data_IF_460036789682
#
_entry.id   IF_460036789682
#
_cell.length_a   1.000
_cell.length_b   1.000
_cell.length_c   1.000
_cell.angle_alpha   90.00
_cell.angle_beta   90.00
_cell.angle_gamma   90.00
#
_symmetry.space_group_name_H-M   'P 1'
#
loop_
_entity.id
_entity.type
_entity.pdbx_description
1 polymer ?
#
# COMPACT_ATOMS: atom_id res chain seq x y z
N UNK A 1 -6.10 -39.89 1.95
CA UNK A 1 -5.96 -39.05 0.63
C UNK A 1 -4.78 -39.02 -0.18
N UNK A 2 -5.00 -40.50 -1.13
CA UNK A 2 -4.07 -41.53 -1.91
C UNK A 2 -2.53 -40.15 -2.62
N UNK A 3 -1.73 -40.77 -2.30
CA UNK A 3 -0.18 -40.08 -3.01
C UNK A 3 -0.59 -39.73 -4.33
N UNK A 4 -0.25 -38.93 -4.94
CA UNK A 4 -0.51 -38.64 -6.84
C UNK A 4 0.74 -39.96 -7.46
N UNK A 5 0.47 -40.42 -8.22
CA UNK A 5 2.12 -40.63 -8.91
C UNK A 5 2.69 -39.87 -9.84
N UNK A 6 3.73 -40.31 -10.06
CA UNK A 6 4.84 -39.58 -11.18
C UNK A 6 4.30 -39.16 -12.47
N UNK A 7 3.34 -39.85 -12.93
CA UNK A 7 2.52 -39.92 -14.24
C UNK A 7 1.52 -38.90 -13.95
N UNK A 8 0.55 -39.04 -12.50
CA UNK A 8 -0.32 -38.07 -11.99
C UNK A 8 0.11 -36.68 -12.03
N UNK A 9 1.29 -36.59 -11.38
CA UNK A 9 1.91 -35.28 -11.10
C UNK A 9 2.70 -34.83 -12.10
N UNK A 10 3.15 -35.29 -13.16
CA UNK A 10 3.17 -34.95 -14.66
C UNK A 10 2.05 -34.13 -15.16
N UNK A 11 0.82 -35.01 -15.59
CA UNK A 11 -0.06 -34.10 -15.87
C UNK A 11 -1.03 -33.54 -15.53
N UNK A 12 -0.84 -32.97 -14.11
CA UNK A 12 -1.12 -32.30 -13.32
C UNK A 12 -0.24 -30.48 -13.31
N UNK A 13 0.82 -30.59 -13.19
CA UNK A 13 1.79 -29.66 -13.00
C UNK A 13 1.78 -29.15 -14.76
N UNK A 14 1.40 -29.84 -15.95
CA UNK A 14 1.15 -29.56 -17.71
C UNK A 14 -0.31 -28.54 -17.82
N UNK A 15 -1.43 -29.31 -17.05
CA UNK A 15 -2.54 -28.37 -16.71
C UNK A 15 -2.68 -27.12 -16.42
N UNK A 16 -1.57 -27.02 -14.81
CA UNK A 16 -1.54 -26.13 -14.21
C UNK A 16 -0.68 -25.13 -14.66
N UNK A 17 0.50 -25.46 -15.55
CA UNK A 17 1.23 -24.78 -15.91
C UNK A 17 0.00 -24.06 -17.43
N UNK A 18 -0.34 -24.42 -17.99
CA UNK A 18 -1.04 -24.54 -19.17
C UNK A 18 -2.26 -23.18 -18.70
N UNK A 19 -2.41 -23.69 -17.57
CA UNK A 19 -3.51 -22.43 -16.92
C UNK A 19 -3.20 -21.49 -16.59
N UNK A 20 -1.98 -21.37 -15.66
CA UNK A 20 -1.49 -20.32 -15.43
C UNK A 20 -1.08 -19.58 -16.37
N UNK A 21 -0.44 -19.64 -17.33
CA UNK A 21 0.19 -19.06 -18.58
C UNK A 21 -1.35 -18.21 -19.02
N UNK A 22 -2.36 -19.28 -19.52
CA UNK A 22 -3.35 -18.45 -19.95
C UNK A 22 -4.15 -17.56 -19.48
N UNK A 23 -4.57 -17.55 -18.30
CA UNK A 23 -4.39 -16.36 -17.30
C UNK A 23 -3.63 -15.16 -16.82
N UNK A 24 -2.55 -15.52 -17.02
CA UNK A 24 -1.93 -14.70 -17.15
C UNK A 24 -1.69 -14.13 -18.05
N UNK A 25 -1.72 -14.29 -19.07
CA UNK A 25 -2.30 -13.22 -20.47
C UNK A 25 -3.49 -12.75 -20.41
N UNK A 26 -4.64 -12.95 -20.14
CA UNK A 26 -5.54 -12.31 -19.41
C UNK A 26 -5.59 -11.20 -18.21
N UNK A 27 -4.75 -11.09 -17.66
CA UNK A 27 -4.55 -10.46 -16.96
C UNK A 27 -3.64 -9.44 -17.43
N UNK A 28 -2.76 -9.76 -18.13
CA UNK A 28 -1.77 -8.68 -18.45
C UNK A 28 -2.37 -7.84 -19.66
N UNK A 29 -3.44 -8.37 -20.20
CA UNK A 29 -3.71 -7.63 -21.40
C UNK A 29 -5.16 -6.63 -20.80
N UNK A 30 -5.88 -7.17 -19.88
CA UNK A 30 -6.35 -6.31 -18.61
C UNK A 30 -5.79 -4.73 -17.79
N UNK A 31 -4.60 -5.29 -18.11
CA UNK A 31 -3.04 -4.02 -17.52
C UNK A 31 -3.14 -2.64 -18.88
N UNK A 32 -3.42 -2.98 -20.03
CA UNK A 32 -3.34 -2.11 -21.10
C UNK A 32 -1.69 -2.43 -21.40
N UNK A 33 -1.26 -4.08 -21.67
CA UNK A 33 -0.11 -4.37 -22.29
C UNK A 33 0.68 -3.26 -23.15
N UNK A 34 0.17 -2.34 -24.11
CA UNK A 34 0.68 -1.77 -24.58
C UNK A 34 1.45 -0.69 -24.49
N UNK A 35 1.40 -0.01 -23.26
CA UNK A 35 1.73 0.88 -22.22
C UNK A 35 3.13 0.70 -21.44
N UNK A 36 3.20 -0.97 -21.56
CA UNK A 36 3.99 -1.61 -20.60
C UNK A 36 5.34 -1.95 -21.15
N UNK A 37 6.57 -0.84 -20.62
CA UNK A 37 7.57 -0.98 -21.89
C UNK A 37 8.36 -2.25 -21.69
N UNK A 38 8.90 -2.24 -22.60
CA UNK A 38 9.82 -3.50 -22.78
C UNK A 38 10.83 -4.26 -21.44
N UNK A 39 11.22 -2.90 -20.55
CA UNK A 39 12.18 -3.34 -19.68
C UNK A 39 11.27 -3.98 -18.08
N UNK A 40 10.33 -3.39 -18.06
CA UNK A 40 9.12 -3.72 -17.19
C UNK A 40 8.32 -5.01 -17.38
N UNK A 41 8.13 -5.34 -18.59
CA UNK A 41 7.49 -6.94 -19.50
C UNK A 41 7.82 -8.07 -18.46
N UNK A 42 8.50 -8.54 -18.60
CA UNK A 42 9.50 -9.52 -17.32
C UNK A 42 8.92 -9.71 -16.29
N UNK A 43 8.71 -8.37 -15.39
CA UNK A 43 8.24 -8.01 -14.08
C UNK A 43 6.90 -8.60 -14.29
N UNK A 44 6.31 -7.55 -15.26
CA UNK A 44 4.51 -7.64 -15.03
C UNK A 44 4.23 -9.10 -15.82
N UNK A 45 5.22 -9.59 -16.46
CA UNK A 45 4.22 -11.38 -16.92
C UNK A 45 4.84 -11.87 -15.25
N UNK A 46 5.60 -12.05 -14.55
CA UNK A 46 5.93 -13.30 -13.63
C UNK A 46 4.27 -12.54 -12.50
N UNK A 47 4.71 -11.07 -12.52
CA UNK A 47 3.49 -10.85 -11.74
C UNK A 47 1.73 -11.61 -11.75
N UNK A 48 1.51 -11.44 -12.87
CA UNK A 48 0.02 -12.04 -13.75
C UNK A 48 0.49 -13.41 -13.51
N UNK A 49 1.70 -14.40 -13.93
CA UNK A 49 1.84 -15.56 -13.24
C UNK A 49 1.76 -16.01 -12.40
N UNK A 50 2.01 -14.81 -11.03
CA UNK A 50 1.92 -15.21 -9.34
C UNK A 50 0.79 -15.26 -9.31
N UNK A 51 -0.25 -13.99 -9.70
CA UNK A 51 -1.49 -13.84 -9.35
C UNK A 51 -2.37 -14.93 -9.87
N UNK A 52 -2.24 -15.75 -11.09
CA UNK A 52 -3.06 -16.75 -11.92
C UNK A 52 -2.51 -17.89 -11.20
N UNK A 53 -1.47 -18.25 -10.23
CA UNK A 53 -1.12 -19.58 -9.60
C UNK A 53 -1.76 -19.42 -7.98
N UNK A 54 -1.49 -18.04 -7.97
CA UNK A 54 -2.61 -18.40 -6.95
C UNK A 54 -4.23 -18.06 -6.26
N UNK A 55 -4.65 -18.72 -7.78
CA UNK A 55 -6.15 -18.94 -7.90
C UNK A 55 -6.04 -20.34 -7.99
N UNK A 56 -5.23 -20.98 -7.65
CA UNK A 56 -5.55 -22.78 -7.86
C UNK A 56 -4.89 -23.05 -6.33
N UNK A 57 -5.76 -24.05 -5.64
CA UNK A 57 -5.45 -24.80 -5.01
C UNK A 57 -4.27 -25.84 -5.19
N UNK A 58 -3.67 -25.65 -5.05
CA UNK A 58 -2.16 -27.00 -5.31
C UNK A 58 -1.50 -27.12 -3.99
N UNK A 59 -1.97 -27.41 -3.02
CA UNK A 59 -1.67 -28.00 -1.68
C UNK A 59 -1.69 -29.38 -1.67
N UNK A 60 -2.45 -30.57 -2.54
CA UNK A 60 -2.25 -31.35 -2.82
C UNK A 60 -1.53 -31.95 -3.58
N UNK A 61 -1.00 -30.89 -4.92
CA UNK A 61 -0.26 -31.61 -5.80
C UNK A 61 1.62 -30.63 -4.67
N UNK A 62 1.62 -30.10 -4.01
CA UNK A 62 2.60 -29.38 -3.39
C UNK A 62 3.21 -30.77 -2.36
N UNK A 63 2.12 -31.33 -1.73
CA UNK A 63 1.86 -32.40 -0.44
C UNK A 63 2.67 -34.04 -1.80
N UNK A 64 2.51 -34.14 -2.50
CA UNK A 64 2.69 -35.11 -3.34
C UNK A 64 3.97 -34.78 -4.01
N UNK A 65 4.20 -33.81 -4.29
CA UNK A 65 5.53 -33.36 -5.05
C UNK A 65 6.51 -33.90 -4.08
N UNK A 66 6.73 -33.15 -2.65
CA UNK A 66 7.58 -33.18 -1.50
C UNK A 66 8.12 -34.65 -1.29
N UNK A 67 6.51 -35.61 -1.16
CA UNK A 67 6.48 -37.16 -0.96
C UNK A 67 7.76 -37.76 -1.83
N UNK A 68 7.90 -37.39 -3.20
CA UNK A 68 9.00 -37.47 -4.17
C UNK A 68 10.31 -36.98 -3.99
N UNK A 69 10.53 -36.03 -2.89
CA UNK A 69 11.88 -35.51 -2.78
C UNK A 69 11.93 -34.05 -3.82
N UNK A 70 10.61 -33.41 -4.51
CA UNK A 70 11.06 -32.78 -5.44
C UNK A 70 10.64 -31.50 -4.83
N UNK A 71 11.23 -30.20 -5.25
CA UNK A 71 10.68 -28.95 -5.04
C UNK A 71 9.53 -28.85 -5.01
N UNK A 72 8.71 -28.23 -3.84
CA UNK A 72 7.58 -27.41 -3.84
C UNK A 72 7.49 -26.22 -4.19
N UNK A 73 6.58 -25.77 -5.17
CA UNK A 73 6.62 -24.35 -5.81
C UNK A 73 6.12 -23.37 -5.12
N UNK A 74 7.00 -23.58 -3.16
CA UNK A 74 6.79 -22.32 -2.83
C UNK A 74 7.80 -21.39 -2.36
N UNK A 75 9.17 -21.45 -3.45
CA UNK A 75 9.75 -20.53 -3.57
C UNK A 75 9.71 -19.86 -5.10
N UNK A 76 8.52 -19.97 -5.98
CA UNK A 76 8.42 -19.71 -7.48
C UNK A 76 8.16 -18.59 -7.42
N UNK A 77 7.80 -17.38 -6.50
CA UNK A 77 7.18 -16.33 -6.83
C UNK A 77 7.96 -15.08 -7.72
N UNK A 78 9.13 -15.65 -7.65
CA UNK A 78 9.87 -14.55 -8.57
C UNK A 78 10.45 -15.00 -10.12
N UNK A 79 10.04 -16.00 -10.63
CA UNK A 79 10.16 -16.72 -11.66
C UNK A 79 8.93 -18.06 -11.87
N UNK A 80 7.57 -17.81 -11.27
CA UNK A 80 6.40 -18.64 -11.83
C UNK A 80 6.62 -20.04 -12.75
N UNK A 81 6.46 -19.63 -13.68
CA UNK A 81 6.15 -20.14 -15.31
C UNK A 81 7.56 -20.82 -15.64
N UNK A 82 8.71 -20.24 -14.89
CA UNK A 82 10.09 -21.41 -15.02
C UNK A 82 9.94 -22.19 -14.16
N UNK A 83 9.54 -22.29 -12.79
CA UNK A 83 9.75 -23.16 -11.85
C UNK A 83 8.34 -24.03 -12.45
N UNK A 84 7.50 -24.23 -12.82
CA UNK A 84 6.38 -24.95 -13.57
C UNK A 84 6.93 -25.48 -14.87
N UNK A 85 7.81 -24.93 -15.70
CA UNK A 85 8.52 -25.26 -16.60
C UNK A 85 9.47 -26.64 -16.38
N UNK A 86 10.62 -25.78 -15.12
CA UNK A 86 11.09 -26.86 -14.68
C UNK A 86 10.95 -28.14 -14.07
N UNK A 87 9.75 -27.86 -13.68
CA UNK A 87 8.88 -29.41 -12.90
C UNK A 87 8.13 -30.44 -13.69
N UNK A 88 7.95 -29.13 -15.11
CA UNK A 88 7.31 -30.66 -15.87
C UNK A 88 8.48 -30.78 -16.86
N UNK A 89 9.73 -30.22 -17.11
CA UNK A 89 11.07 -31.02 -17.65
C UNK A 89 11.48 -32.37 -16.58
N UNK A 90 11.46 -32.14 -15.62
CA UNK A 90 11.99 -32.96 -14.14
C UNK A 90 10.90 -34.31 -14.38
N UNK A 91 9.94 -34.32 -14.13
CA UNK A 91 8.94 -35.13 -14.15
C UNK A 91 8.55 -36.10 -15.39
N UNK A 92 9.04 -34.90 -16.48
CA UNK A 92 9.04 -35.55 -17.74
C UNK A 92 10.03 -36.87 -17.62
N UNK A 93 11.40 -36.67 -17.34
CA UNK A 93 12.44 -37.46 -16.89
C UNK A 93 12.30 -38.33 -16.17
N UNK A 94 11.44 -38.33 -15.36
CA UNK A 94 11.21 -39.34 -14.02
C UNK A 94 9.91 -40.26 -14.56
N UNK A 95 9.16 -39.82 -15.56
CA UNK A 95 8.47 -40.75 -16.33
C UNK A 95 8.51 -41.62 -17.25
N UNK A 96 9.56 -41.07 -18.04
CA UNK A 96 10.05 -41.98 -19.29
C UNK A 96 9.42 -41.00 -20.60
N UNK A 97 9.04 -39.95 -20.30
CA UNK A 97 8.16 -39.30 -21.21
C UNK A 97 9.29 -38.30 -22.55
N UNK A 98 8.26 -37.95 -23.16
CA UNK A 98 8.92 -36.84 -24.24
C UNK A 98 10.35 -35.88 -23.21
N UNK A 99 11.13 -36.06 -24.00
CA UNK A 99 12.49 -34.87 -23.22
C UNK A 99 11.41 -33.45 -23.50
N UNK A 100 11.49 -32.63 -22.87
CA UNK A 100 11.47 -31.40 -22.12
C UNK A 100 12.64 -30.38 -22.18
N UNK A 101 12.95 -29.42 -22.54
CA UNK A 101 14.15 -28.84 -22.29
C UNK A 101 13.84 -27.99 -21.00
N UNK A 102 14.67 -28.26 -20.07
CA UNK A 102 15.14 -27.01 -18.69
C UNK A 102 14.72 -25.42 -19.23
N UNK A 103 14.60 -24.56 -18.38
CA UNK A 103 14.01 -23.10 -18.80
C UNK A 103 15.79 -23.05 -18.51
N UNK A 104 16.58 -22.09 -19.00
CA UNK A 104 17.81 -21.38 -18.98
C UNK A 104 18.03 -20.88 -17.34
N UNK A 105 19.31 -21.06 -16.72
CA UNK A 105 19.64 -20.74 -15.27
C UNK A 105 19.24 -19.33 -14.97
N UNK A 106 19.56 -18.72 -15.90
CA UNK A 106 19.45 -17.02 -15.65
C UNK A 106 17.87 -16.63 -15.97
N UNK A 107 17.54 -17.28 -16.25
CA UNK A 107 15.26 -17.11 -15.94
C UNK A 107 15.25 -17.00 -14.57
N UNK A 108 15.62 -18.22 -14.02
CA UNK A 108 15.52 -18.59 -12.53
C UNK A 108 15.93 -17.59 -11.50
N UNK A 109 16.85 -17.15 -12.13
CA UNK A 109 17.87 -15.43 -10.94
C UNK A 109 17.13 -13.97 -11.33
N UNK A 110 16.16 -13.95 -12.33
CA UNK A 110 16.24 -12.52 -13.15
C UNK A 110 16.03 -12.30 -12.21
N UNK A 111 14.44 -12.53 -11.56
CA UNK A 111 13.73 -11.67 -10.23
C UNK A 111 14.34 -11.14 -9.42
N UNK A 112 15.12 -12.23 -9.16
CA UNK A 112 15.90 -11.68 -7.42
C UNK A 112 16.86 -10.63 -8.38
N UNK A 113 17.81 -10.35 -9.18
CA UNK A 113 18.42 -10.18 -9.60
C UNK A 113 17.49 -8.70 -10.02
N UNK A 114 16.58 -8.96 -10.67
CA UNK A 114 15.62 -7.12 -10.44
C UNK A 114 15.71 -6.79 -9.33
N UNK A 115 14.77 -7.71 -8.56
CA UNK A 115 14.82 -7.00 -7.21
C UNK A 115 15.68 -6.43 -6.72
N UNK A 116 16.85 -6.67 -6.36
CA UNK A 116 18.44 -6.19 -5.85
C UNK A 116 18.31 -4.95 -6.51
N UNK A 117 18.37 -5.04 -7.83
CA UNK A 117 18.67 -3.59 -8.54
C UNK A 117 17.26 -2.68 -8.05
N UNK A 118 16.45 -2.76 -8.05
CA UNK A 118 15.24 -2.27 -7.45
C UNK A 118 15.66 -1.37 -5.72
N UNK A 119 15.91 -2.35 -5.17
CA UNK A 119 15.77 -2.61 -4.07
C UNK A 119 16.96 -1.11 -3.49
N UNK A 120 18.03 -1.47 -4.27
CA UNK A 120 19.48 -0.37 -4.28
C UNK A 120 19.35 1.13 -5.08
N UNK A 121 18.05 0.92 -6.23
CA UNK A 121 17.71 2.02 -6.85
C UNK A 121 17.08 3.04 -5.95
N UNK A 122 16.14 2.33 -5.17
CA UNK A 122 14.86 3.01 -4.39
C UNK A 122 15.86 3.69 -3.26
N UNK A 123 16.31 2.58 -2.18
CA UNK A 123 16.58 3.02 -0.49
C UNK A 123 18.04 3.28 -0.80
N UNK A 124 18.72 2.93 -1.61
CA UNK A 124 20.31 2.99 -1.65
C UNK A 124 20.69 1.98 -1.61
N UNK A 125 22.22 1.65 -1.46
CA UNK A 125 23.06 1.18 -1.62
C UNK A 125 23.60 0.03 -0.05
N UNK A 126 23.15 0.70 0.74
CA UNK A 126 23.42 0.47 2.76
C UNK A 126 22.14 -0.36 2.40
N UNK A 127 23.21 -1.65 4.00
CA UNK A 127 21.80 -2.44 4.56
C UNK A 127 22.39 -2.98 5.95
N UNK A 128 21.13 -3.64 6.40
CA UNK A 128 21.47 -4.19 7.81
C UNK A 128 21.40 -5.42 7.48
N UNK A 129 22.43 -6.43 8.11
CA UNK A 129 22.84 -7.69 7.35
C UNK A 129 23.00 -8.02 6.14
N UNK A 130 21.71 -9.28 5.68
CA UNK A 130 21.74 -9.17 4.45
C UNK A 130 21.33 -8.48 3.29
N UNK A 131 20.06 -7.53 3.94
CA UNK A 131 19.16 -6.68 3.06
C UNK A 131 18.63 -5.89 3.24
N UNK A 132 18.40 -5.96 4.62
CA UNK A 132 16.91 -5.21 5.29
C UNK A 132 17.61 -3.63 5.59
N UNK A 133 16.87 -2.42 5.35
CA UNK A 133 16.68 -0.99 5.74
C UNK A 133 16.01 -0.77 6.78
N UNK A 134 16.29 0.35 7.28
CA UNK A 134 15.57 0.66 8.50
C UNK A 134 14.63 2.33 7.93
N UNK A 135 13.74 2.30 8.04
CA UNK A 135 12.98 3.86 7.91
C UNK A 135 12.39 4.27 9.63
N UNK A 136 13.00 4.83 9.47
CA UNK A 136 12.44 5.91 10.99
C UNK A 136 11.45 7.12 11.09
N UNK A 137 10.63 7.41 11.53
CA UNK A 137 9.81 8.47 11.66
C UNK A 137 10.48 9.57 12.54
N UNK A 138 10.49 10.62 11.89
CA UNK A 138 11.59 12.17 12.40
C UNK A 138 10.38 12.27 13.66
N UNK A 139 10.36 12.54 14.82
CA UNK A 139 9.83 13.49 15.31
C UNK A 139 10.04 14.99 14.93
N UNK A 140 9.60 16.34 15.62
CA UNK A 140 9.37 17.53 15.28
C UNK A 140 11.25 17.85 15.71
N UNK A 141 11.42 17.24 16.93
CA UNK A 141 12.68 18.10 17.43
C UNK A 141 13.83 17.48 16.88
N UNK A 142 13.45 16.57 15.95
CA UNK A 142 14.80 16.15 14.75
C UNK A 142 15.12 17.13 13.95
N UNK A 143 14.48 18.39 13.71
CA UNK A 143 14.61 19.82 12.87
C UNK A 143 15.65 20.50 13.71
N UNK A 144 15.58 20.12 15.09
CA UNK A 144 16.65 21.14 16.04
C UNK A 144 17.63 20.36 16.59
N UNK A 145 17.65 19.23 16.89
CA UNK A 145 18.34 18.49 17.80
C UNK A 145 19.33 17.23 16.59
N UNK A 146 21.18 18.32 16.35
CA UNK A 146 21.91 17.39 16.20
C UNK A 146 22.07 16.16 16.18
N UNK A 147 22.17 16.45 17.64
CA UNK A 147 22.69 14.86 18.51
C UNK A 147 21.69 13.48 18.12
N UNK A 148 20.46 13.97 18.32
CA UNK A 148 19.57 12.85 17.93
C UNK A 148 19.69 12.09 16.69
N UNK A 149 19.76 13.21 15.30
CA UNK A 149 19.59 12.49 14.03
C UNK A 149 20.86 11.79 14.00
N UNK A 150 22.26 12.11 14.36
CA UNK A 150 23.15 11.52 14.58
C UNK A 150 23.10 10.09 15.05
N UNK A 151 22.59 10.34 16.21
CA UNK A 151 22.75 8.78 16.99
C UNK A 151 21.64 8.00 16.50
N UNK A 152 20.32 8.51 15.37
CA UNK A 152 20.04 7.40 14.56
C UNK A 152 19.96 7.20 13.36
N UNK A 153 21.55 7.96 12.93
CA UNK A 153 22.40 7.11 11.83
C UNK A 153 23.32 6.41 12.38
N UNK A 154 24.01 6.47 13.22
CA UNK A 154 24.61 5.73 13.88
C UNK A 154 24.16 4.21 14.07
N UNK A 155 23.05 4.44 15.10
CA UNK A 155 21.97 3.15 14.99
C UNK A 155 21.26 2.19 13.82
N UNK A 156 22.04 2.61 13.05
CA UNK A 156 21.18 1.81 11.40
C UNK A 156 20.73 2.63 10.89
N UNK A 157 19.83 3.80 11.11
CA UNK A 157 18.79 4.86 10.11
C UNK A 157 19.19 4.79 9.08
N UNK A 158 18.46 4.08 7.42
CA UNK A 158 19.05 4.00 5.93
C UNK A 158 17.75 5.30 5.19
N UNK A 159 16.66 5.53 5.90
CA UNK A 159 15.62 6.34 5.84
C UNK A 159 15.17 6.86 6.80
N UNK A 160 14.94 8.42 6.48
CA UNK A 160 13.88 8.90 7.12
C UNK A 160 13.13 9.33 6.73
N UNK A 161 11.66 9.15 7.45
CA UNK A 161 10.44 9.14 6.75
C UNK A 161 10.28 10.97 7.83
N UNK A 162 9.45 11.44 6.72
CA UNK A 162 8.92 13.03 7.37
C UNK A 162 7.59 12.58 6.88
N UNK A 163 6.46 12.88 7.99
CA UNK A 163 5.46 12.60 7.63
C UNK A 163 4.65 14.37 7.88
N UNK A 164 4.14 14.70 6.30
CA UNK A 164 3.85 15.77 6.05
C UNK A 164 2.10 16.10 6.70
N UNK A 165 1.42 15.02 7.27
CA UNK A 165 0.54 15.45 8.22
C UNK A 165 0.56 16.40 9.34
N UNK A 166 1.53 16.36 9.69
CA UNK A 166 2.54 17.20 11.07
C UNK A 166 3.77 17.98 10.33
N UNK A 167 3.61 19.28 11.11
CA UNK A 167 4.54 20.04 11.04
C UNK A 167 5.14 21.42 9.84
N UNK A 168 5.47 21.35 10.08
CA UNK A 168 5.72 22.89 8.21
C UNK A 168 6.92 22.59 7.52
N UNK A 169 6.48 23.19 6.42
CA UNK A 169 7.68 23.25 5.12
C UNK A 169 9.13 23.37 5.68
N UNK A 170 9.32 24.57 6.52
CA UNK A 170 10.52 24.60 6.95
C UNK A 170 11.34 24.04 8.13
N UNK A 171 10.21 23.23 8.76
CA UNK A 171 10.70 22.22 9.96
C UNK A 171 10.94 21.07 9.16
N UNK A 172 10.47 20.62 7.65
CA UNK A 172 10.86 19.66 7.35
C UNK A 172 12.19 19.90 6.28
N UNK A 173 12.39 20.83 6.09
CA UNK A 173 13.34 21.63 5.66
C UNK A 173 15.01 21.30 6.57
N UNK A 174 14.33 21.67 7.67
CA UNK A 174 15.58 21.40 8.92
C UNK A 174 15.40 19.89 9.25
N UNK A 175 14.66 19.09 9.47
CA UNK A 175 15.33 18.12 9.58
C UNK A 175 15.67 17.24 8.60
N UNK A 176 15.94 17.34 7.04
CA UNK A 176 16.13 17.33 5.87
C UNK A 176 17.71 17.74 5.90
N UNK A 177 18.16 18.63 6.67
CA UNK A 177 19.19 19.12 6.33
C UNK A 177 20.04 18.38 7.40
N UNK A 178 19.91 18.39 8.35
CA UNK A 178 20.22 17.62 9.65
C UNK A 178 20.68 15.83 9.04
N UNK A 179 19.75 15.62 8.43
CA UNK A 179 19.76 14.25 8.25
C UNK A 179 20.95 13.70 7.13
N UNK A 180 20.94 15.09 5.72
CA UNK A 180 22.05 14.75 4.68
C UNK A 180 23.19 15.53 5.57
N UNK A 181 23.44 16.25 6.12
CA UNK A 181 24.77 16.53 7.22
C UNK A 181 25.09 15.25 7.85
N UNK A 182 24.58 14.58 8.86
CA UNK A 182 24.49 13.16 9.65
C UNK A 182 24.97 12.31 8.96
N UNK A 183 24.47 11.65 7.95
CA UNK A 183 25.09 10.86 6.90
C UNK A 183 25.96 10.93 6.46
N UNK A 184 26.58 12.18 5.47
CA UNK A 184 27.96 12.41 5.13
C UNK A 184 29.05 12.75 6.17
N UNK A 185 28.50 13.43 7.06
CA UNK A 185 29.67 13.14 8.65
C UNK A 185 29.93 11.64 8.80
N UNK A 186 29.14 10.62 9.16
CA UNK A 186 29.11 8.82 8.94
C UNK A 186 29.65 8.31 7.64
N UNK A 187 29.83 9.29 6.79
CA UNK A 187 30.14 8.36 5.42
C UNK A 187 29.28 7.25 5.24
N UNK A 188 27.93 7.43 5.87
CA UNK A 188 26.85 6.44 5.01
C UNK A 188 25.49 7.36 4.00
N UNK A 189 24.67 6.69 3.53
CA UNK A 189 23.41 7.18 3.03
C UNK A 189 22.06 7.26 3.92
N UNK A 190 21.85 8.12 3.95
CA UNK A 190 19.97 7.96 4.37
C UNK A 190 19.62 8.59 3.07
N UNK A 191 18.24 7.94 2.83
CA UNK A 191 17.18 8.61 2.10
C UNK A 191 16.17 9.08 2.83
N UNK A 192 15.49 10.62 1.88
CA UNK A 192 14.55 11.01 2.63
C UNK A 192 13.30 10.61 1.97
N UNK A 193 12.22 9.91 2.62
CA UNK A 193 11.09 9.68 2.31
C UNK A 193 10.10 11.35 3.08
N UNK A 194 9.22 11.89 1.91
CA UNK A 194 8.44 12.44 2.36
C UNK A 194 7.17 11.90 2.06
N UNK A 195 6.32 11.67 3.44
CA UNK A 195 4.92 11.13 3.51
C UNK A 195 3.97 11.89 3.22
N UNK A 196 3.83 11.76 2.28
CA UNK A 196 2.39 12.87 1.68
C UNK A 196 0.49 12.30 2.46
N UNK A 197 0.21 13.27 3.27
CA UNK A 197 -1.00 12.94 4.29
C UNK A 197 -1.83 12.30 3.80
N UNK A 198 -2.24 12.94 2.23
CA UNK A 198 -3.45 12.42 1.90
C UNK A 198 -4.91 12.62 2.73
N UNK A 199 -5.70 12.29 1.72
CA UNK A 199 -7.57 12.80 2.32
C UNK A 199 -7.85 11.67 3.18
N UNK A 200 -7.49 12.13 4.50
CA UNK A 200 -7.95 11.24 5.64
C UNK A 200 -9.08 11.90 6.46
N UNK A 201 -9.98 11.14 6.31
CA UNK A 201 -10.94 11.81 6.46
C UNK A 201 -10.67 11.62 8.76
N UNK A 202 -10.96 12.64 9.06
CA UNK A 202 -10.95 13.28 10.44
C UNK A 202 -12.41 13.83 10.99
N UNK A 203 -12.62 14.09 12.25
CA UNK A 203 -13.83 14.56 12.92
C UNK A 203 -13.38 15.87 12.80
N UNK A 204 -14.38 16.88 12.46
CA UNK A 204 -13.65 18.31 12.69
C UNK A 204 -14.30 19.11 13.93
N UNK A 205 -15.44 18.81 14.21
CA UNK A 205 -16.09 19.83 15.57
C UNK A 205 -16.95 18.35 16.14
N UNK A 206 -17.23 18.70 16.99
CA UNK A 206 -18.47 18.03 18.44
C UNK A 206 -18.82 18.56 18.79
N UNK A 207 -20.16 18.78 18.94
CA UNK A 207 -21.25 19.45 19.28
C UNK A 207 -21.75 18.67 20.23
N UNK A 208 -22.30 18.87 21.71
CA UNK A 208 -23.02 18.25 22.96
C UNK A 208 -23.21 19.36 23.60
N UNK A 209 -25.08 18.94 23.84
CA UNK A 209 -25.28 19.38 25.04
C UNK A 209 -24.62 19.68 26.22
N UNK A 210 -24.01 17.99 26.84
CA UNK A 210 -23.17 18.56 27.85
C UNK A 210 -21.88 18.74 27.28
N UNK A 211 -21.18 19.64 28.28
CA UNK A 211 -19.87 20.03 28.13
C UNK A 211 -18.91 18.85 27.64
N UNK A 212 -18.90 17.31 28.17
CA UNK A 212 -18.13 16.47 27.62
C UNK A 212 -18.66 14.97 27.72
N UNK A 213 -19.44 14.34 26.63
CA UNK A 213 -20.84 13.33 26.97
C UNK A 213 -19.92 12.51 26.80
N UNK A 214 -19.90 11.15 27.58
CA UNK A 214 -19.52 9.86 27.67
C UNK A 214 -20.62 9.36 26.59
N UNK A 215 -20.06 8.58 25.51
CA UNK A 215 -20.96 7.58 24.73
C UNK A 215 -20.73 6.17 24.64
N UNK A 216 -21.48 5.60 24.97
CA UNK A 216 -21.91 4.15 25.07
C UNK A 216 -22.68 3.41 24.16
N UNK A 217 -22.47 1.98 24.16
CA UNK A 217 -23.13 1.13 23.08
C UNK A 217 -24.57 1.48 22.96
N UNK A 218 -25.44 2.06 21.97
CA UNK A 218 -26.93 2.16 21.63
C UNK A 218 -26.89 3.89 21.81
N UNK A 219 -25.85 4.59 22.08
CA UNK A 219 -26.38 5.99 21.80
C UNK A 219 -26.10 6.19 20.20
N UNK A 220 -26.41 7.65 19.98
CA UNK A 220 -26.89 7.91 18.71
C UNK A 220 -25.61 9.25 18.43
N UNK A 221 -25.21 9.56 17.32
CA UNK A 221 -24.29 10.55 16.35
C UNK A 221 -24.98 11.14 15.27
N UNK A 222 -25.29 12.28 15.45
CA UNK A 222 -25.34 12.94 13.98
C UNK A 222 -24.51 13.36 13.51
N UNK A 223 -23.59 12.72 12.09
CA UNK A 223 -22.93 13.17 11.20
C UNK A 223 -23.32 14.32 10.92
N UNK A 224 -23.37 15.23 10.32
CA UNK A 224 -23.44 16.38 9.22
C UNK A 224 -22.85 17.01 8.58
N UNK A 225 -23.33 17.37 7.18
CA UNK A 225 -21.85 18.44 6.40
C UNK A 225 -22.11 19.60 6.94
N UNK A 226 -22.62 20.33 7.83
CA UNK A 226 -22.29 21.25 8.26
C UNK A 226 -23.96 21.58 9.45
N UNK A 227 -23.51 22.56 10.42
CA UNK A 227 -24.46 22.68 11.71
C UNK A 227 -25.74 23.46 11.09
N UNK A 228 -25.87 23.92 10.00
CA UNK A 228 -27.53 24.19 9.70
C UNK A 228 -28.41 22.62 9.29
N UNK A 229 -27.71 21.82 9.33
CA UNK A 229 -28.03 20.20 8.70
C UNK A 229 -28.41 19.85 10.23
N UNK A 230 -27.89 20.33 11.68
CA UNK A 230 -28.40 20.01 12.41
C UNK A 230 -30.34 19.98 13.09
N UNK A 231 -30.23 19.07 13.81
CA UNK A 231 -31.68 19.10 14.59
C UNK A 231 -31.76 19.07 16.36
N UNK A 232 -32.42 20.16 16.57
CA UNK A 232 -32.39 20.76 17.56
C UNK A 232 -32.75 19.12 19.12
N UNK A 233 -33.16 18.26 18.36
CA UNK A 233 -33.28 16.40 18.72
C UNK A 233 -32.19 16.08 19.20
N UNK A 234 -30.67 16.36 18.48
CA UNK A 234 -29.54 15.76 18.22
C UNK A 234 -28.50 15.86 19.57
N UNK A 235 -28.53 15.25 20.42
CA UNK A 235 -27.81 15.55 21.66
C UNK A 235 -26.35 15.17 21.10
N UNK A 236 -25.59 14.71 20.34
CA UNK A 236 -23.97 14.91 19.66
C UNK A 236 -24.35 14.99 18.75
N UNK A 237 -23.59 15.98 18.02
CA UNK A 237 -23.52 16.16 16.59
C UNK A 237 -21.77 16.21 16.26
N UNK A 238 -21.56 15.62 15.25
CA UNK A 238 -20.06 15.78 14.53
C UNK A 238 -19.96 16.11 13.02
N UNK A 239 -18.91 17.11 12.54
CA UNK A 239 -19.03 17.04 11.38
C UNK A 239 -17.02 16.75 10.87
N UNK A 240 -16.90 16.28 9.56
CA UNK A 240 -15.88 15.93 9.52
C UNK A 240 -15.35 16.49 8.12
N UNK A 241 -14.12 16.42 8.03
CA UNK A 241 -13.04 17.41 6.98
C UNK A 241 -13.55 17.06 5.63
N UNK A 242 -14.56 15.68 5.44
CA UNK A 242 -14.82 15.82 4.08
C UNK A 242 -16.06 15.33 4.10
N UNK A 243 -17.20 17.15 4.02
CA UNK A 243 -18.81 16.73 4.09
C UNK A 243 -19.52 15.90 3.24
N UNK A 244 -19.11 16.00 2.23
CA UNK A 244 -19.68 15.28 1.10
C UNK A 244 -20.43 14.00 1.13
N UNK A 245 -18.83 13.29 2.42
CA UNK A 245 -19.18 11.75 2.47
C UNK A 245 -20.29 11.55 3.36
N UNK A 246 -20.67 12.53 4.12
CA UNK A 246 -22.32 11.83 4.84
C UNK A 246 -23.16 12.07 4.39
N UNK A 247 -23.42 12.69 3.27
CA UNK A 247 -24.59 12.44 2.47
C UNK A 247 -24.13 10.94 1.08
N UNK A 248 -23.08 10.26 1.06
CA UNK A 248 -22.77 9.23 0.68
C UNK A 248 -23.36 8.18 1.08
N UNK A 249 -23.28 7.93 2.37
CA UNK A 249 -23.51 6.98 3.08
C UNK A 249 -25.14 6.27 2.95
N UNK A 250 -25.24 4.45 3.11
CA UNK A 250 -26.10 4.56 3.24
C UNK A 250 -26.76 3.77 4.69
N UNK A 251 -27.54 3.13 4.89
CA UNK A 251 -28.31 2.38 6.20
C UNK A 251 -27.37 0.87 5.99
N UNK A 252 -27.32 1.02 7.27
CA UNK A 252 -26.87 -0.15 7.62
C UNK A 252 -25.10 -0.49 7.65
N UNK A 253 -24.52 0.79 6.59
CA UNK A 253 -23.15 1.10 6.56
C UNK A 253 -22.84 0.94 8.04
N UNK A 254 -21.02 0.52 7.73
CA UNK A 254 -20.12 0.68 9.29
C UNK A 254 -19.39 2.32 8.95
N UNK A 255 -19.02 2.85 10.30
CA UNK A 255 -18.51 4.34 10.44
C UNK A 255 -17.29 3.52 11.67
N UNK A 256 -16.01 3.70 11.54
CA UNK A 256 -15.49 3.24 12.21
C UNK A 256 -14.47 4.75 13.08
N UNK A 257 -14.42 5.07 14.15
CA UNK A 257 -13.73 6.26 14.51
C UNK A 257 -12.59 5.86 15.50
N UNK A 258 -11.58 6.88 15.64
CA UNK A 258 -10.48 6.94 16.34
C UNK A 258 -9.56 5.45 16.47
N UNK A 259 -9.10 5.23 15.28
CA UNK A 259 -8.29 3.72 15.04
C UNK A 259 -9.02 2.83 15.04
N UNK A 260 -10.56 2.73 14.93
CA UNK A 260 -11.17 1.02 15.10
C UNK A 260 -11.62 1.37 16.51
N UNK A 261 -11.34 2.22 17.59
CA UNK A 261 -11.85 1.78 18.64
C UNK A 261 -13.47 2.29 19.00
N UNK A 262 -13.92 2.80 18.18
CA UNK A 262 -15.41 3.05 17.82
C UNK A 262 -15.97 2.51 16.92
N UNK A 263 -16.86 1.94 17.39
CA UNK A 263 -17.65 1.22 15.71
C UNK A 263 -19.49 1.33 16.04
N UNK A 264 -19.61 2.27 14.76
CA UNK A 264 -21.33 2.60 14.46
C UNK A 264 -21.26 2.09 13.13
N UNK A 265 -22.80 2.15 13.29
CA UNK A 265 -23.54 2.08 11.89
C UNK A 265 -24.59 2.75 11.59
N UNK A 266 -24.92 2.89 10.38
CA UNK A 266 -25.85 3.78 9.89
C UNK A 266 -27.24 3.69 10.26
N UNK A 267 -27.84 4.30 11.05
CA UNK A 267 -29.22 4.14 11.06
C UNK A 267 -29.85 5.20 10.43
N UNK A 268 -30.13 6.25 9.85
CA UNK A 268 -30.76 7.11 9.34
C UNK A 268 -29.94 7.91 8.33
N UNK A 269 -30.25 8.13 7.38
CA UNK A 269 -29.69 8.98 6.00
C UNK A 269 -30.87 9.88 5.26
N UNK A 270 -30.49 11.59 5.59
CA UNK A 270 -31.28 12.20 4.63
C UNK A 270 -30.50 13.08 3.54
N UNK A 271 -29.56 12.83 3.00
CA UNK A 271 -28.67 12.90 1.99
C UNK A 271 -27.70 14.40 2.79
N UNK A 272 -28.02 15.27 3.76
CA UNK A 272 -26.85 15.86 4.71
C UNK A 272 -26.67 15.86 6.14
N UNK A 273 -27.45 14.81 6.69
CA UNK A 273 -27.38 14.19 8.16
C UNK A 273 -27.20 12.95 7.93
N UNK A 274 -26.30 12.76 8.72
CA UNK A 274 -26.66 10.68 8.50
C UNK A 274 -26.41 10.65 9.88
N UNK A 275 -27.37 10.02 10.83
CA UNK A 275 -27.44 9.37 12.40
C UNK A 275 -26.75 7.70 12.02
N UNK A 276 -25.99 7.85 13.24
CA UNK A 276 -25.27 6.51 13.41
C UNK A 276 -25.46 5.98 15.21
N UNK A 277 -26.11 4.85 14.81
CA UNK A 277 -25.58 3.99 16.18
C UNK A 277 -24.40 3.89 16.74
N UNK A 278 -24.10 3.16 18.01
CA UNK A 278 -22.44 2.72 18.15
C UNK A 278 -23.45 1.24 18.47
N UNK A 279 -22.63 0.40 17.80
CA UNK A 279 -22.54 -1.10 18.38
C UNK A 279 -21.10 -1.36 19.38
N UNK A 280 -20.25 -0.81 19.36
CA UNK A 280 -18.81 -1.38 19.79
C UNK A 280 -18.25 0.40 20.50
N UNK A 281 -17.92 -0.01 21.46
CA UNK A 281 -17.07 0.79 22.64
C UNK A 281 -16.40 0.72 23.92
N UNK A 282 -15.86 0.86 24.13
CA UNK A 282 -15.28 0.71 25.58
C UNK A 282 -16.78 0.74 26.92
N UNK A 283 -16.44 0.09 27.98
CA UNK A 283 -17.44 -0.40 28.96
C UNK A 283 -17.43 0.53 29.59
N UNK A 284 -16.30 1.52 29.99
CA UNK A 284 -16.60 2.56 30.58
C UNK A 284 -16.95 4.34 29.64
N UNK A 285 -17.49 3.93 28.63
CA UNK A 285 -17.96 4.70 27.57
C UNK A 285 -16.42 5.13 26.75
N UNK A 286 -16.69 6.09 25.83
CA UNK A 286 -15.73 6.59 25.07
C UNK A 286 -16.12 8.04 24.90
N UNK A 287 -15.26 8.90 24.21
CA UNK A 287 -15.65 10.41 24.26
C UNK A 287 -14.73 10.68 22.58
N UNK A 288 -16.01 11.32 21.73
CA UNK A 288 -15.52 11.75 20.68
C UNK A 288 -14.81 13.20 20.53
N UNK A 289 -13.41 13.29 19.81
CA UNK A 289 -12.65 14.45 19.54
C UNK A 289 -12.57 14.80 18.54
N UNK A 290 -12.51 16.11 18.25
CA UNK A 290 -11.56 16.76 17.12
C UNK A 290 -10.24 15.81 16.60
N UNK A 291 -10.01 15.95 15.70
CA UNK A 291 -8.73 15.14 14.97
C UNK A 291 -8.74 13.86 14.69
N UNK A 292 -9.96 13.08 15.66
CA UNK A 292 -10.28 11.77 15.53
C UNK A 292 -10.24 11.12 14.17
N UNK A 293 -9.19 10.36 13.57
CA UNK A 293 -9.53 9.83 11.95
C UNK A 293 -11.37 8.88 12.18
N UNK A 294 -11.46 9.15 10.85
CA UNK A 294 -13.33 8.52 10.94
C UNK A 294 -12.78 7.78 9.64
N UNK A 295 -13.28 6.30 9.47
CA UNK A 295 -12.93 5.20 8.33
C UNK A 295 -14.11 4.98 7.82
N UNK A 296 -14.87 4.84 6.54
CA UNK A 296 -15.55 4.06 6.26
C UNK A 296 -15.51 2.64 5.31
N UNK A 297 -14.91 1.81 5.63
CA UNK A 297 -14.95 0.40 5.35
C UNK A 297 -15.55 0.27 3.77
N UNK A 298 -16.65 0.45 3.95
CA UNK A 298 -17.89 0.04 3.05
C UNK A 298 -18.30 1.52 1.59
N UNK A 299 -17.52 2.04 1.80
CA UNK A 299 -17.62 3.51 0.72
C UNK A 299 -16.36 3.50 0.04
N UNK A 300 -17.15 3.60 -0.96
CA UNK A 300 -16.08 4.38 -2.30
C UNK A 300 -16.17 6.10 -2.36
N UNK A 301 -14.78 6.15 -1.42
CA UNK A 301 -14.65 7.55 -1.36
C UNK A 301 -14.23 8.33 -2.52
N UNK A 302 -14.95 8.62 -3.38
CA UNK A 302 -14.85 9.72 -4.56
C UNK A 302 -14.12 11.06 -3.99
N UNK A 303 -13.00 10.66 -3.22
CA UNK A 303 -11.77 12.10 -2.74
C UNK A 303 -11.00 12.37 -3.92
N UNK A 304 -10.52 13.31 -4.12
CA UNK A 304 -8.89 13.84 -4.93
C UNK A 304 -8.53 13.11 -4.03
N UNK A 305 -7.19 12.29 -5.03
CA UNK A 305 -5.96 11.61 -4.03
C UNK A 305 -5.06 12.62 -3.08
N UNK A 306 -4.74 14.10 -3.75
CA UNK A 306 -4.43 14.91 -2.99
C UNK A 306 -5.17 15.77 -2.36
N UNK A 307 -5.46 16.53 -1.46
CA UNK A 307 -6.06 17.51 -0.83
C UNK A 307 -5.40 18.67 -1.24
N UNK A 308 -6.06 19.99 -0.83
CA UNK A 308 -5.49 21.30 -1.50
C UNK A 308 -4.30 21.70 -0.54
N UNK A 309 -4.29 21.16 0.57
CA UNK A 309 -2.52 20.62 1.77
C UNK A 309 -1.55 20.33 0.79
N UNK A 310 -1.69 19.05 0.28
CA UNK A 310 -1.19 18.32 -0.27
C UNK A 310 -0.62 18.54 -1.30
N UNK A 311 -1.25 19.04 -2.12
CA UNK A 311 -0.72 19.65 -3.34
C UNK A 311 0.30 21.36 -2.76
N UNK A 312 0.20 22.01 -2.02
CA UNK A 312 0.83 22.69 -1.47
C UNK A 312 2.14 22.22 -0.52
N UNK A 313 1.96 21.07 -0.09
CA UNK A 313 3.52 20.38 0.77
C UNK A 313 3.94 19.67 -0.45
N UNK A 314 3.61 19.91 -1.52
CA UNK A 314 4.28 18.65 -2.41
C UNK A 314 5.46 19.57 -3.62
N UNK A 315 5.35 21.21 -2.75
CA UNK A 315 6.41 22.29 -3.52
C UNK A 315 7.46 22.05 -2.97
N UNK A 316 7.68 21.48 -1.45
CA UNK A 316 8.63 21.30 -0.49
C UNK A 316 9.02 19.50 -0.57
N UNK A 317 8.24 18.81 -1.11
CA UNK A 317 8.29 17.36 -1.31
C UNK A 317 9.25 16.97 -2.28
N UNK A 318 8.72 18.28 -3.30
CA UNK A 318 9.74 18.27 -4.67
C UNK A 318 10.58 18.67 -4.62
N UNK A 319 11.15 19.35 -3.45
CA UNK A 319 12.71 19.86 -3.17
C UNK A 319 13.12 18.94 -3.19
N UNK A 320 12.77 18.41 -1.60
CA UNK A 320 13.23 17.77 -0.89
C UNK A 320 13.17 15.92 -0.62
N UNK A 321 12.79 15.30 -1.22
CA UNK A 321 12.65 14.05 -1.31
C UNK A 321 13.17 13.18 -2.21
N UNK A 322 14.22 12.01 -2.09
CA UNK A 322 14.24 10.96 -2.41
C UNK A 322 13.21 10.00 -3.02
N UNK A 323 12.13 9.82 -2.37
CA UNK A 323 10.75 8.90 -2.54
C UNK A 323 9.77 9.87 -1.53
N UNK A 324 8.66 9.51 -2.52
CA UNK A 324 7.60 9.81 -1.96
C UNK A 324 6.48 8.67 -1.37
N UNK A 325 5.71 9.33 0.12
CA UNK A 325 4.79 7.94 0.09
C UNK A 325 3.67 8.69 -0.17
N UNK A 326 2.61 7.58 -0.92
CA UNK A 326 1.27 8.11 -1.40
C UNK A 326 0.17 7.28 -0.43
N UNK A 327 -0.04 8.05 0.58
CA UNK A 327 -1.20 7.91 1.58
C UNK A 327 -2.40 8.04 1.01
N UNK A 328 -3.44 6.80 0.87
CA UNK A 328 -5.02 6.57 0.38
C UNK A 328 -4.59 7.02 -0.86
N UNK A 329 -3.82 6.18 -2.03
CA UNK A 329 -3.57 5.78 -3.30
C UNK A 329 -4.77 4.76 -3.16
N UNK A 330 -5.75 4.98 -4.46
CA UNK A 330 -6.74 3.69 -4.88
C UNK A 330 -6.64 3.35 -5.91
N UNK A 331 -6.28 4.56 -6.45
CA UNK A 331 -6.87 4.14 -8.89
C UNK A 331 -5.26 3.94 -9.39
N UNK A 332 -5.13 3.47 -10.34
CA UNK A 332 -4.10 4.34 -11.47
C UNK A 332 -4.34 5.47 -11.87
N UNK A 333 -4.92 6.10 -11.90
CA UNK A 333 -5.12 7.43 -12.43
C UNK A 333 -5.13 8.20 -11.16
N UNK A 334 -4.92 8.03 -9.68
CA UNK A 334 -4.21 8.56 -8.69
C UNK A 334 -2.49 8.74 -9.24
N UNK A 335 -1.96 7.77 -9.45
CA UNK A 335 -0.71 7.74 -9.45
C UNK A 335 -0.13 8.29 -10.31
N UNK A 336 -1.42 8.62 -11.86
CA UNK A 336 -0.70 9.26 -13.01
C UNK A 336 -0.87 11.00 -12.16
N UNK A 337 -2.15 11.42 -11.22
CA UNK A 337 -2.15 12.49 -11.44
C UNK A 337 -0.86 13.29 -10.33
N UNK A 338 -0.81 12.27 -9.25
CA UNK A 338 0.56 12.84 -8.18
C UNK A 338 2.02 12.99 -9.38
N UNK A 339 2.06 11.91 -10.11
CA UNK A 339 3.35 12.12 -10.81
C UNK A 339 3.26 13.42 -11.81
N UNK A 340 2.23 13.44 -12.49
CA UNK A 340 1.96 14.82 -13.36
C UNK A 340 2.46 15.83 -11.95
N UNK A 341 1.86 16.15 -10.65
CA UNK A 341 1.92 16.91 -10.09
C UNK A 341 3.83 17.55 -9.37
N UNK A 342 4.09 16.38 -9.61
CA UNK A 342 5.54 16.23 -9.15
C UNK A 342 6.53 16.55 -9.78
N UNK A 343 6.15 16.23 -11.10
CA UNK A 343 7.33 16.48 -12.85
C UNK A 343 6.91 17.93 -12.87
N UNK A 344 5.57 18.62 -12.82
CA UNK A 344 5.29 19.72 -12.59
C UNK A 344 6.57 20.63 -12.09
N UNK A 345 6.73 20.66 -10.81
CA UNK A 345 7.84 20.84 -9.94
C UNK A 345 9.13 20.35 -10.02
N UNK A 346 9.20 19.45 -10.85
CA UNK A 346 10.53 19.01 -10.95
C UNK A 346 10.70 18.44 -12.55
N UNK A 347 10.71 19.53 -13.85
CA UNK A 347 10.78 18.68 -14.84
C UNK A 347 12.01 18.53 -15.48
N UNK A 348 13.01 18.98 -14.86
CA UNK A 348 14.41 18.07 -15.55
C UNK A 348 14.77 17.15 -14.62
N UNK A 349 14.12 16.87 -13.51
CA UNK A 349 14.83 15.51 -12.50
C UNK A 349 14.40 14.33 -12.45
N UNK A 350 14.44 13.01 -12.69
CA UNK A 350 14.03 12.13 -12.71
C UNK A 350 12.88 12.00 -12.09
N UNK A 351 11.77 10.60 -12.51
CA UNK A 351 10.60 10.36 -11.79
C UNK A 351 10.93 10.28 -10.64
N UNK A 352 10.59 10.83 -9.40
CA UNK A 352 10.62 10.28 -7.99
C UNK A 352 9.84 9.00 -7.62
N UNK A 353 11.12 7.79 -7.08
CA UNK A 353 9.82 6.59 -6.25
C UNK A 353 9.34 7.10 -5.49
N UNK A 354 8.01 6.34 -5.51
CA UNK A 354 6.60 6.10 -4.94
C UNK A 354 6.70 4.57 -4.23
N UNK A 355 6.03 4.73 -2.83
CA UNK A 355 5.55 3.87 -2.15
C UNK A 355 3.93 4.22 -2.11
N UNK A 356 3.57 2.71 -2.40
CA UNK A 356 2.04 3.40 -2.59
C UNK A 356 1.47 2.64 -1.06
N UNK A 357 0.60 3.69 -0.47
CA UNK A 357 0.01 3.23 0.80
C UNK A 357 -1.14 2.46 0.30
N UNK A 358 -1.24 1.32 0.79
CA UNK A 358 -2.33 0.26 0.75
C UNK A 358 -3.04 0.78 1.64
N UNK A 359 -4.39 1.51 2.04
CA UNK A 359 -4.72 1.74 3.46
C UNK A 359 -6.12 1.37 2.90
N UNK A 360 -6.69 1.03 1.94
CA UNK A 360 -8.06 1.12 1.26
C UNK A 360 -8.67 0.11 0.85
N UNK A 361 -10.00 -0.66 0.93
CA UNK A 361 -9.95 -2.37 0.40
C UNK A 361 -10.11 -1.71 -1.31
N UNK A 362 -10.68 -0.45 -1.79
CA UNK A 362 -10.24 -0.25 -3.12
C UNK A 362 -8.69 -0.44 -3.43
N UNK A 363 -8.12 0.14 -3.15
CA UNK A 363 -6.43 -0.16 -2.96
C UNK A 363 -6.13 -1.31 -2.90
N UNK A 364 -6.37 -2.52 -2.22
CA UNK A 364 -6.39 -4.12 -1.74
C UNK A 364 -6.54 -4.70 -2.99
N UNK A 365 -7.83 -4.36 -3.84
CA UNK A 365 -8.84 -4.75 -4.82
C UNK A 365 -7.92 -4.31 -6.14
N UNK A 366 -7.33 -3.14 -6.01
CA UNK A 366 -6.14 -2.40 -7.22
C UNK A 366 -4.68 -2.82 -7.78
N UNK A 367 -4.69 -3.53 -6.42
CA UNK A 367 -2.91 -3.34 -5.93
C UNK A 367 -2.31 -3.74 -7.20
N UNK A 368 -2.52 -4.86 -7.84
CA UNK A 368 -1.67 -5.72 -8.71
C UNK A 368 -1.49 -4.21 -10.29
N UNK A 369 -3.05 -3.69 -10.22
CA UNK A 369 -3.03 -2.74 -11.58
C UNK A 369 -1.75 -0.93 -10.72
N UNK A 370 -2.16 -0.82 -9.37
CA UNK A 370 -1.37 0.20 -8.72
C UNK A 370 -0.02 -0.15 -9.04
N UNK A 371 0.63 -1.08 -8.59
CA UNK A 371 2.09 -1.55 -9.14
C UNK A 371 2.73 -1.32 -10.15
N UNK A 372 1.82 -1.76 -11.50
CA UNK A 372 2.24 -1.81 -12.72
C UNK A 372 2.21 -0.46 -13.24
N UNK A 373 0.83 0.12 -13.13
CA UNK A 373 1.22 1.85 -13.25
C UNK A 373 1.65 2.57 -12.39
N UNK A 374 2.71 2.60 -11.17
CA UNK A 374 3.63 2.80 -10.86
C UNK A 374 4.76 2.95 -11.37
N UNK A 375 5.25 1.40 -11.42
CA UNK A 375 6.45 0.92 -12.23
C UNK A 375 6.63 1.72 -13.62
N UNK A 376 6.10 1.91 -14.31
CA UNK A 376 5.87 2.50 -15.87
C UNK A 376 6.48 3.71 -15.66
N UNK A 377 6.17 4.49 -14.60
CA UNK A 377 6.53 5.41 -14.54
C UNK A 377 8.44 5.86 -13.84
N UNK A 378 8.40 5.00 -12.92
CA UNK A 378 9.45 4.98 -12.33
C UNK A 378 9.57 3.97 -11.24
N UNK A 379 10.64 3.76 -10.27
CA UNK A 379 10.82 2.85 -9.37
C UNK A 379 9.47 2.82 -8.04
N UNK A 380 8.82 1.67 -7.67
CA UNK A 380 7.82 1.69 -6.90
C UNK A 380 7.96 0.66 -5.69
N UNK A 381 7.96 0.83 -4.75
CA UNK A 381 7.79 0.00 -3.37
C UNK A 381 5.80 0.13 -2.99
N UNK A 382 5.64 -0.77 -1.94
CA UNK A 382 4.43 -0.68 -1.30
C UNK A 382 3.93 -0.86 0.09
#
# INVERSE_FOLDING_TARGET
MLALTLTELLRQTHELRADVRREAERIINGWDASRISRKLMPSARNLAAYLALRRHDISTLQRSLARHGLSSLGRSEAHVLSSLDTLCATLARLCDAPRIAYPPPGRMMAGETALRIGQRHFFGADVIGARSRIMVTLPSQAAEDRTLVAALIEAGMTCARINCAHDTPDTWRAMAALVREAARAAGRTCRILMDVAGPKCRIETVHADNTKPRLFRGDRIAFVRGMAHALDSDNVIATVTFPDIVGSLSVGQEIWIDDGKIGTRVVAQDGARTEVEIFSARAKGVRIRPEKGVNFPDTELHLSPLTEKDRRDLDTVAELADSVGFSFVQRPEDIVFLHRELRARRPNRPTLPVILKIETPLAVRNLPRLIIQAAMAGPVAV
#
